data_IF_315042408159
#
_entry.id   IF_315042408159
#
_cell.length_a   1.000
_cell.length_b   1.000
_cell.length_c   1.000
_cell.angle_alpha   90.00
_cell.angle_beta   90.00
_cell.angle_gamma   90.00
#
_symmetry.space_group_name_H-M   'P 1'
#
loop_
_entity.id
_entity.type
_entity.pdbx_description
1 polymer ?
#
# COMPACT_ATOMS: atom_id res chain seq x y z
N UNK A 1 46.62 -9.12 -18.96
CA UNK A 1 45.69 -8.67 -17.92
C UNK A 1 44.30 -8.13 -18.05
N UNK A 2 43.05 -8.40 -18.41
CA UNK A 2 42.10 -7.82 -18.35
C UNK A 2 41.47 -7.67 -17.45
N UNK A 3 41.84 -6.02 -16.55
CA UNK A 3 41.17 -5.78 -15.08
C UNK A 3 39.94 -5.29 -16.49
N UNK A 4 38.80 -5.73 -15.55
CA UNK A 4 37.48 -4.81 -16.29
C UNK A 4 36.93 -4.40 -14.68
N UNK A 5 36.99 -2.97 -14.94
CA UNK A 5 37.12 -2.08 -13.82
C UNK A 5 35.58 -2.61 -13.25
N UNK A 6 35.74 -2.66 -12.01
CA UNK A 6 34.64 -2.34 -10.52
C UNK A 6 33.68 -1.41 -10.62
N UNK A 7 33.90 -1.13 -11.57
CA UNK A 7 32.55 0.28 -11.69
C UNK A 7 31.46 0.10 -13.29
N UNK A 8 32.11 -0.96 -14.03
CA UNK A 8 31.16 -1.60 -14.73
C UNK A 8 30.01 -2.19 -14.24
N UNK A 9 30.26 -3.06 -13.12
CA UNK A 9 29.71 -4.30 -12.61
C UNK A 9 28.82 -3.85 -11.56
N UNK A 10 28.67 -2.71 -11.03
CA UNK A 10 28.00 -1.72 -10.08
C UNK A 10 26.69 -1.01 -10.79
N UNK A 11 27.26 -1.13 -12.43
CA UNK A 11 25.52 -0.37 -13.02
C UNK A 11 24.74 -1.36 -13.69
N UNK A 12 25.93 -2.57 -13.79
CA UNK A 12 24.72 -3.96 -14.45
C UNK A 12 23.67 -4.16 -13.18
N UNK A 13 24.28 -4.14 -12.13
CA UNK A 13 23.60 -4.69 -10.74
C UNK A 13 22.45 -3.12 -10.69
N UNK A 14 22.82 -2.51 -10.61
CA UNK A 14 21.73 -1.43 -10.94
C UNK A 14 20.41 -1.74 -11.73
N UNK A 15 20.54 -2.16 -13.04
CA UNK A 15 19.95 -2.15 -13.83
C UNK A 15 19.21 -3.50 -13.50
N UNK A 16 19.62 -4.57 -12.75
CA UNK A 16 18.48 -5.83 -12.86
C UNK A 16 17.82 -5.28 -11.87
N UNK A 17 18.79 -4.62 -10.72
CA UNK A 17 17.34 -4.38 -9.77
C UNK A 17 16.27 -3.02 -10.40
N UNK A 18 16.53 -2.63 -11.47
CA UNK A 18 15.49 -1.64 -11.45
C UNK A 18 14.55 -2.43 -12.54
N UNK A 19 14.74 -3.44 -13.38
CA UNK A 19 14.23 -4.37 -14.02
C UNK A 19 13.34 -5.36 -13.28
N UNK A 20 13.49 -5.77 -12.14
CA UNK A 20 12.86 -6.50 -11.14
C UNK A 20 11.78 -5.63 -10.94
N UNK A 21 11.85 -3.80 -10.29
CA UNK A 21 11.32 -3.16 -10.12
C UNK A 21 10.35 -2.79 -11.42
N UNK A 22 10.54 -2.67 -12.45
CA UNK A 22 9.72 -2.08 -13.59
C UNK A 22 8.62 -3.48 -13.73
N UNK A 23 9.12 -4.81 -13.59
CA UNK A 23 8.45 -5.93 -13.91
C UNK A 23 7.16 -5.72 -12.99
N UNK A 24 7.24 -5.34 -11.66
CA UNK A 24 6.30 -5.23 -10.26
C UNK A 24 5.17 -4.25 -10.48
N UNK A 25 5.73 -2.69 -11.47
CA UNK A 25 4.71 -1.87 -11.72
C UNK A 25 3.70 -2.09 -12.87
N UNK A 26 4.26 -3.04 -14.20
CA UNK A 26 3.46 -3.21 -15.22
C UNK A 26 1.81 -3.68 -14.56
N UNK A 27 2.09 -4.80 -13.86
CA UNK A 27 0.63 -5.68 -13.25
C UNK A 27 -0.11 -4.56 -12.42
N UNK A 28 0.29 -3.09 -12.14
CA UNK A 28 -0.69 -2.23 -11.24
C UNK A 28 -1.03 -1.06 -12.06
N UNK A 29 -0.47 -0.39 -13.27
CA UNK A 29 -1.13 0.35 -14.11
C UNK A 29 -1.78 -0.62 -15.38
N UNK A 30 -1.87 -1.44 -15.64
CA UNK A 30 -2.93 -2.13 -17.04
C UNK A 30 -4.17 -2.06 -16.12
N UNK A 31 -5.04 -1.25 -14.97
CA UNK A 31 -6.36 -0.74 -14.67
C UNK A 31 -6.68 0.47 -14.50
N UNK A 32 -5.61 1.50 -14.86
CA UNK A 32 -6.27 3.06 -14.44
C UNK A 32 -6.71 3.63 -16.23
N UNK A 33 -7.73 3.00 -16.11
CA UNK A 33 -8.86 3.79 -17.03
C UNK A 33 -9.95 4.56 -16.97
N UNK A 34 -10.04 5.69 -17.17
CA UNK A 34 -10.67 6.63 -16.87
C UNK A 34 -12.00 6.86 -16.54
N UNK A 35 -13.35 7.92 -15.76
CA UNK A 35 -14.27 7.54 -15.76
C UNK A 35 -14.72 8.48 -15.25
N UNK A 36 -15.38 9.55 -15.23
CA UNK A 36 -15.93 11.06 -14.04
C UNK A 36 -17.33 10.54 -14.32
N UNK A 37 -17.99 11.23 -13.61
CA UNK A 37 -19.53 12.13 -13.26
C UNK A 37 -19.62 11.59 -12.09
N UNK A 38 -20.15 11.99 -10.58
CA UNK A 38 -20.60 13.65 -10.94
C UNK A 38 -22.22 13.62 -10.13
N UNK A 39 -21.84 13.98 -8.35
CA UNK A 39 -23.36 14.92 -7.54
C UNK A 39 -22.96 15.50 -6.96
N UNK A 40 -24.41 16.62 -7.51
CA UNK A 40 -24.05 18.25 -6.71
C UNK A 40 -24.45 17.98 -5.74
N UNK A 41 -24.05 19.30 -4.88
CA UNK A 41 -24.75 19.88 -3.31
C UNK A 41 -25.27 20.92 -3.61
N UNK A 42 -26.34 20.91 -3.13
CA UNK A 42 -26.79 22.57 -3.33
C UNK A 42 -27.87 22.89 -1.76
N UNK A 43 -27.13 23.59 -1.40
CA UNK A 43 -27.89 24.67 -0.03
C UNK A 43 -27.56 24.29 1.35
N UNK A 44 -27.18 24.94 1.80
CA UNK A 44 -27.51 26.75 2.60
C UNK A 44 -27.00 26.64 4.20
N UNK A 45 -25.79 27.76 4.31
CA UNK A 45 -25.72 28.59 5.23
C UNK A 45 -26.04 28.41 6.60
N UNK A 46 -24.78 28.87 7.49
CA UNK A 46 -24.26 29.59 7.93
C UNK A 46 -25.60 30.00 9.48
N UNK A 47 -24.45 29.52 10.61
CA UNK A 47 -24.33 30.21 11.90
C UNK A 47 -23.38 29.48 13.22
N UNK A 48 -22.02 30.11 13.19
CA UNK A 48 -22.55 30.62 14.86
C UNK A 48 -20.71 31.11 15.15
N UNK A 49 -20.63 32.46 16.04
CA UNK A 49 -19.50 32.71 16.37
C UNK A 49 -18.63 31.91 17.83
N UNK A 50 -17.72 32.12 18.49
CA UNK A 50 -17.40 32.29 19.62
C UNK A 50 -16.80 30.94 20.56
N UNK A 51 -16.07 30.59 21.35
CA UNK A 51 -15.22 31.73 22.25
C UNK A 51 -14.10 30.81 22.76
N UNK A 52 -12.99 31.72 23.56
CA UNK A 52 -11.76 30.68 23.93
C UNK A 52 -12.06 29.62 24.54
N UNK A 53 -11.20 28.59 25.34
CA UNK A 53 -11.35 28.20 26.51
C UNK A 53 -9.87 27.57 27.00
N UNK A 54 -8.90 28.06 27.11
CA UNK A 54 -7.71 27.85 27.70
C UNK A 54 -7.62 26.76 28.81
N UNK A 55 -6.52 25.73 28.97
CA UNK A 55 -5.87 25.24 30.27
C UNK A 55 -5.38 23.62 29.39
N UNK A 56 -4.15 23.73 29.58
CA UNK A 56 -3.13 23.70 30.56
C UNK A 56 -2.76 21.61 30.39
N UNK A 57 -1.81 21.36 30.54
CA UNK A 57 -1.43 20.34 30.44
C UNK A 57 -1.06 19.15 29.74
N UNK A 58 -0.03 18.85 29.06
CA UNK A 58 1.52 18.88 30.00
C UNK A 58 2.56 18.40 29.09
N UNK A 59 3.77 18.73 29.05
CA UNK A 59 5.52 18.35 28.71
C UNK A 59 5.22 16.84 28.35
N UNK A 60 4.76 16.54 27.68
CA UNK A 60 5.04 14.76 27.00
C UNK A 60 7.06 15.41 26.08
N UNK A 61 8.46 15.13 26.33
CA UNK A 61 9.05 14.77 25.51
C UNK A 61 8.64 14.08 23.70
N UNK A 62 8.77 14.76 22.42
CA UNK A 62 8.66 13.79 22.22
C UNK A 62 10.04 12.88 21.82
N UNK A 63 9.93 11.82 22.79
CA UNK A 63 10.42 10.36 22.84
C UNK A 63 9.88 10.07 21.24
N UNK A 64 11.31 10.42 20.52
CA UNK A 64 11.36 9.59 18.73
C UNK A 64 10.84 7.76 19.29
N UNK A 65 9.33 8.13 19.26
CA UNK A 65 8.97 6.43 19.10
C UNK A 65 9.65 5.59 18.27
N UNK A 66 10.85 5.18 18.43
CA UNK A 66 11.38 4.24 16.92
C UNK A 66 10.14 3.46 16.74
N UNK A 67 10.08 3.54 15.14
CA UNK A 67 9.13 3.37 14.33
C UNK A 67 9.39 1.91 14.26
N UNK A 68 9.12 0.87 14.86
CA UNK A 68 9.13 -0.61 14.61
C UNK A 68 8.46 -1.21 13.98
N UNK A 69 8.34 -1.99 13.44
CA UNK A 69 7.41 -3.26 12.54
C UNK A 69 6.38 -3.85 13.41
N UNK A 70 5.75 -4.01 13.20
CA UNK A 70 4.30 -4.51 14.39
C UNK A 70 4.47 -6.13 14.08
N UNK A 71 5.55 -6.91 13.32
CA UNK A 71 5.71 -8.31 13.14
C UNK A 71 6.55 -8.51 14.64
N UNK A 72 6.19 -9.68 15.30
CA UNK A 72 6.31 -10.14 16.73
C UNK A 72 7.61 -10.57 16.15
N UNK A 73 8.36 -10.19 17.45
CA UNK A 73 10.24 -10.09 17.30
C UNK A 73 10.93 -9.52 16.28
N UNK A 74 9.93 -8.84 15.35
CA UNK A 74 10.90 -8.01 14.53
C UNK A 74 11.83 -6.73 15.44
N UNK A 75 13.03 -7.03 15.22
CA UNK A 75 13.55 -5.70 15.54
C UNK A 75 14.40 -4.79 14.13
N UNK A 76 13.73 -4.79 13.29
CA UNK A 76 14.22 -3.82 11.97
C UNK A 76 14.08 -2.87 12.32
N UNK A 77 15.11 -1.82 11.77
CA UNK A 77 14.94 -0.44 12.57
C UNK A 77 14.70 0.75 11.17
N UNK A 78 13.37 1.46 11.75
CA UNK A 78 12.57 1.66 10.38
C UNK A 78 12.95 3.42 9.91
N UNK A 79 14.08 3.84 11.49
CA UNK A 79 14.47 4.88 11.33
C UNK A 79 14.65 5.66 9.70
N UNK A 80 15.37 4.95 8.97
CA UNK A 80 15.66 5.74 7.38
C UNK A 80 14.44 4.78 6.77
N UNK A 81 13.48 3.94 7.27
CA UNK A 81 12.48 3.45 6.07
C UNK A 81 11.73 4.39 5.39
N UNK A 82 11.49 4.19 4.03
CA UNK A 82 10.37 5.05 3.19
C UNK A 82 8.83 5.24 4.16
N UNK A 83 8.85 6.59 3.48
CA UNK A 83 7.22 6.79 4.44
C UNK A 83 5.92 6.07 4.85
N UNK A 84 5.97 4.97 3.57
CA UNK A 84 5.20 4.43 3.37
C UNK A 84 4.88 3.28 4.68
N UNK A 85 6.29 2.85 5.01
CA UNK A 85 6.67 1.69 5.75
C UNK A 85 6.71 2.00 7.14
N UNK A 86 7.45 3.40 7.45
CA UNK A 86 6.80 4.33 8.70
C UNK A 86 5.37 4.34 9.14
N UNK A 87 4.55 4.94 8.22
CA UNK A 87 2.81 5.57 8.36
C UNK A 87 2.44 3.83 8.66
N UNK A 88 2.54 2.78 8.19
CA UNK A 88 2.38 1.50 8.54
C UNK A 88 2.58 0.27 9.54
N UNK A 89 3.61 1.26 9.92
CA UNK A 89 4.88 0.39 10.63
C UNK A 89 4.67 -1.24 10.57
N UNK A 90 5.24 -1.31 9.37
CA UNK A 90 5.73 -2.60 8.45
C UNK A 90 7.55 -2.18 7.83
N UNK A 91 8.13 -3.06 8.05
CA UNK A 91 9.11 -3.35 7.15
C UNK A 91 9.28 -3.70 5.85
N UNK A 92 9.88 -3.37 5.05
CA UNK A 92 9.63 -3.79 3.41
C UNK A 92 9.83 -5.59 3.26
N UNK A 93 10.69 -5.60 4.50
CA UNK A 93 10.61 -7.53 4.02
C UNK A 93 8.88 -8.22 4.47
N UNK A 94 8.93 -7.78 5.93
CA UNK A 94 7.45 -8.23 6.24
C UNK A 94 6.13 -7.40 5.49
N UNK A 95 6.54 -6.50 4.65
CA UNK A 95 5.01 -6.09 3.51
C UNK A 95 5.41 -7.21 2.24
N UNK A 96 6.41 -7.64 1.60
CA UNK A 96 6.33 -8.71 0.73
C UNK A 96 6.10 -9.63 1.19
N UNK A 97 6.11 -10.63 3.05
CA UNK A 97 6.75 -11.67 3.40
C UNK A 97 5.21 -12.47 3.05
N UNK A 98 4.95 -14.10 2.72
CA UNK A 98 3.81 -14.73 2.47
C UNK A 98 3.40 -14.91 3.80
N UNK A 99 3.67 -14.54 4.91
CA UNK A 99 3.23 -14.26 6.41
C UNK A 99 4.12 -14.30 7.80
N UNK A 100 3.13 -13.17 8.41
CA UNK A 100 4.24 -12.79 9.59
C UNK A 100 3.74 -13.15 10.95
N UNK A 101 3.96 -13.40 12.18
CA UNK A 101 3.26 -13.49 13.68
C UNK A 101 3.08 -11.98 13.87
N UNK A 102 1.41 -11.68 14.22
CA UNK A 102 1.04 -10.49 14.76
C UNK A 102 0.13 -10.62 15.66
N UNK A 103 0.45 -10.23 17.27
CA UNK A 103 -0.29 -10.23 17.98
C UNK A 103 -0.22 -12.53 18.29
N UNK A 104 0.35 -13.31 18.12
CA UNK A 104 0.42 -14.31 17.75
C UNK A 104 -0.42 -15.09 16.77
N UNK A 105 -1.18 -14.24 15.91
CA UNK A 105 -2.17 -14.99 15.26
C UNK A 105 -0.92 -14.64 13.60
N UNK A 106 -0.92 -15.74 12.42
CA UNK A 106 -0.81 -15.99 11.34
C UNK A 106 -1.12 -15.06 10.35
N UNK A 107 -0.89 -13.78 10.11
CA UNK A 107 -1.25 -12.43 9.16
C UNK A 107 -0.20 -12.39 8.06
N UNK A 108 -1.11 -11.77 6.82
CA UNK A 108 -0.47 -10.83 5.26
C UNK A 108 -0.41 -9.87 5.30
N UNK A 109 0.49 -8.86 4.99
CA UNK A 109 0.10 -7.73 5.37
C UNK A 109 -0.85 -7.51 3.19
N UNK A 110 -1.51 -6.90 3.43
CA UNK A 110 -2.54 -6.45 2.15
C UNK A 110 -2.35 -5.35 1.59
N UNK A 111 -1.51 -5.46 0.54
CA UNK A 111 -0.93 -4.31 -0.42
C UNK A 111 -2.05 -3.20 -0.62
N UNK A 112 -3.29 -3.49 -0.70
CA UNK A 112 -4.47 -2.48 -1.44
C UNK A 112 -5.01 -2.32 0.07
N UNK A 113 -5.01 -3.13 1.01
CA UNK A 113 -5.83 -2.18 2.18
C UNK A 113 -4.57 -1.43 3.28
N UNK A 114 -3.02 -1.83 2.78
CA UNK A 114 -2.21 -1.50 3.66
C UNK A 114 -2.52 -1.71 5.31
N UNK A 115 -2.82 -2.75 5.53
CA UNK A 115 -2.66 -3.70 6.61
C UNK A 115 -2.92 -4.95 6.72
N UNK A 116 -2.74 -5.58 7.57
CA UNK A 116 -2.39 -6.82 8.18
C UNK A 116 -3.83 -7.72 8.56
N UNK A 117 -4.06 -8.85 8.05
CA UNK A 117 -4.97 -9.71 7.67
C UNK A 117 -4.81 -10.96 7.92
N UNK A 118 -5.68 -11.85 8.18
CA UNK A 118 -5.37 -13.58 8.83
C UNK A 118 -5.23 -13.81 7.69
N UNK A 119 -4.20 -14.87 7.29
CA UNK A 119 -4.05 -15.74 6.00
C UNK A 119 -5.30 -16.39 5.68
N UNK A 120 -6.35 -16.65 6.11
CA UNK A 120 -7.53 -17.28 6.08
C UNK A 120 -8.36 -16.21 4.81
N UNK A 121 -8.35 -14.77 4.88
CA UNK A 121 -8.86 -14.09 4.37
C UNK A 121 -7.82 -14.02 2.71
N UNK A 122 -7.44 -14.41 2.54
CA UNK A 122 -6.17 -14.40 1.13
C UNK A 122 -6.29 -15.77 0.59
N UNK A 123 -6.18 -15.49 -0.97
CA UNK A 123 -6.10 -16.54 -1.59
C UNK A 123 -5.14 -17.63 -2.37
N UNK A 124 -3.71 -16.92 -1.70
CA UNK A 124 -2.27 -17.48 -1.39
C UNK A 124 -1.70 -16.91 -2.69
N UNK A 125 -2.52 -17.07 -4.06
CA UNK A 125 -1.96 -16.29 -5.85
C UNK A 125 -2.35 -15.05 -5.38
N UNK A 126 -2.63 -14.12 -4.68
CA UNK A 126 -2.83 -13.06 -4.23
C UNK A 126 -2.12 -12.16 -3.10
N UNK A 127 -2.17 -11.52 -3.64
CA UNK A 127 -0.99 -10.29 -2.54
C UNK A 127 -2.65 -9.40 -1.95
N UNK A 128 -3.59 -9.24 -2.24
CA UNK A 128 -4.60 -8.38 -1.83
C UNK A 128 -6.05 -9.69 -1.20
N UNK A 129 -6.24 -8.49 0.08
CA UNK A 129 -7.57 -9.90 0.72
C UNK A 129 -8.14 -10.04 -0.35
N UNK A 130 -9.43 -11.02 0.30
CA UNK A 130 -10.71 -11.43 -0.47
C UNK A 130 -11.67 -10.77 -0.86
N UNK A 131 -11.50 -9.92 0.11
CA UNK A 131 -12.56 -8.63 0.17
C UNK A 131 -12.41 -7.97 -1.00
N UNK A 132 -11.54 -7.37 -1.20
CA UNK A 132 -10.68 -6.54 -1.92
C UNK A 132 -11.06 -7.16 -3.47
N UNK A 133 -10.43 -8.29 -3.98
CA UNK A 133 -10.20 -8.80 -5.01
C UNK A 133 -11.51 -8.97 -5.48
N UNK A 134 -12.87 -9.29 -4.65
CA UNK A 134 -13.87 -9.15 -5.06
C UNK A 134 -14.75 -8.43 -6.34
N UNK A 135 -14.26 -6.92 -5.49
CA UNK A 135 -14.70 -5.78 -6.30
C UNK A 135 -13.95 -5.30 -7.00
N UNK A 136 -12.75 -5.76 -7.48
CA UNK A 136 -11.94 -6.12 -8.76
C UNK A 136 -12.65 -6.87 -9.79
N UNK A 137 -13.14 -7.98 -9.38
CA UNK A 137 -13.18 -8.96 -10.36
C UNK A 137 -14.54 -8.76 -10.72
N UNK A 138 -15.61 -7.78 -9.76
CA UNK A 138 -17.19 -7.55 -10.81
C UNK A 138 -16.77 -6.32 -11.60
N UNK A 139 -15.95 -5.26 -11.41
CA UNK A 139 -15.61 -4.25 -12.42
C UNK A 139 -15.04 -4.60 -13.21
N UNK A 140 -14.30 -5.64 -13.44
CA UNK A 140 -13.51 -6.42 -14.62
C UNK A 140 -14.70 -7.11 -15.46
N UNK A 141 -15.53 -7.72 -15.30
CA UNK A 141 -17.13 -8.15 -15.44
C UNK A 141 -17.83 -7.49 -16.19
N UNK A 142 -17.87 -6.44 -15.95
CA UNK A 142 -18.91 -4.95 -16.11
C UNK A 142 -18.73 -4.54 -17.28
N UNK A 143 -17.15 -4.17 -17.24
CA UNK A 143 -16.76 -3.54 -18.51
C UNK A 143 -16.77 -4.38 -19.85
N UNK A 144 -16.15 -5.62 -19.22
CA UNK A 144 -16.42 -6.70 -20.48
C UNK A 144 -17.54 -6.92 -21.30
N UNK A 145 -18.66 -6.74 -20.41
CA UNK A 145 -20.13 -7.20 -21.19
C UNK A 145 -20.51 -6.05 -21.33
N UNK A 146 -20.50 -4.51 -21.44
CA UNK A 146 -20.63 -3.66 -22.15
C UNK A 146 -20.13 -3.31 -23.34
N UNK A 147 -19.26 -3.56 -23.99
CA UNK A 147 -18.41 -3.66 -25.19
C UNK A 147 -19.22 -4.88 -25.89
N UNK A 148 -19.73 -5.74 -25.58
CA UNK A 148 -20.30 -6.91 -26.47
C UNK A 148 -21.97 -6.74 -27.03
N UNK A 149 -22.53 -5.46 -26.51
CA UNK A 149 -23.80 -4.90 -26.45
C UNK A 149 -24.20 -3.85 -27.96
N UNK A 150 -23.18 -2.89 -27.96
CA UNK A 150 -23.68 -1.88 -29.01
C UNK A 150 -22.54 -1.99 -30.68
N UNK A 151 -23.29 -3.15 -31.05
CA UNK A 151 -22.22 -3.11 -32.71
C UNK A 151 -22.92 -4.17 -33.52
N UNK A 152 -24.24 -4.16 -33.51
CA UNK A 152 -25.33 -4.43 -34.11
C UNK A 152 -26.71 -3.41 -34.82
N UNK A 153 -26.74 -2.72 -35.21
CA UNK A 153 -27.54 -2.36 -36.92
C UNK A 153 -26.78 -1.28 -37.25
#
# INVERSE_FOLDING_TARGET
DMGTSRGEEKRVLRRLEQEEEDEDEEEISATTGGGGLGFGDDDKKKRGKTSAGSSTGGGGGSSMQQVSCQAQGCTTDMTEAKRYHKRHKVCEFHAKSPFVLVNGIHQRFCQQCSRFHELSEFDDTKKSCRRRLAGHNERRRKTSNEYQGEGSF
#
